data_IF_982230857482
#
_entry.id   IF_982230857482
#
_cell.length_a   1.000
_cell.length_b   1.000
_cell.length_c   1.000
_cell.angle_alpha   90.00
_cell.angle_beta   90.00
_cell.angle_gamma   90.00
#
_symmetry.space_group_name_H-M   'P 1'
#
loop_
_entity.id
_entity.type
_entity.pdbx_description
1 polymer ?
#
# COMPACT_ATOMS: atom_id res chain seq x y z
N UNK A 1 1.80 14.92 -14.99
CA UNK A 1 2.57 14.15 -14.56
C UNK A 1 3.17 14.45 -13.71
N UNK A 2 3.37 15.85 -13.57
CA UNK A 2 4.79 16.34 -11.99
C UNK A 2 4.06 16.17 -10.82
N UNK A 3 2.91 16.41 -10.46
CA UNK A 3 2.03 15.87 -8.80
C UNK A 3 2.22 14.74 -8.99
N UNK A 4 1.92 13.14 -9.54
CA UNK A 4 2.51 12.47 -9.39
C UNK A 4 3.90 11.63 -8.59
N UNK A 5 4.81 11.89 -10.19
CA UNK A 5 6.33 12.01 -9.40
C UNK A 5 6.47 12.57 -8.14
N UNK A 6 5.83 13.54 -7.71
CA UNK A 6 5.93 14.61 -6.22
C UNK A 6 5.61 13.46 -5.22
N UNK A 7 4.43 12.83 -5.42
CA UNK A 7 3.39 12.13 -4.72
C UNK A 7 4.40 10.96 -4.49
N UNK A 8 4.84 9.91 -5.53
CA UNK A 8 5.69 9.21 -5.69
C UNK A 8 6.61 9.19 -4.69
N UNK A 9 7.84 10.28 -4.66
CA UNK A 9 8.91 10.74 -3.98
C UNK A 9 8.56 10.77 -2.58
N UNK A 10 7.65 11.49 -2.17
CA UNK A 10 7.49 11.58 -0.72
C UNK A 10 6.53 10.22 -0.28
N UNK A 11 5.98 9.59 -0.82
CA UNK A 11 5.41 8.60 -0.08
C UNK A 11 6.80 7.45 -0.18
N UNK A 12 7.32 7.38 -1.18
CA UNK A 12 8.61 6.39 -0.68
C UNK A 12 9.39 6.97 0.00
N UNK A 13 9.76 8.02 0.01
CA UNK A 13 11.28 8.51 1.37
C UNK A 13 10.50 8.53 2.45
N UNK A 14 9.23 8.58 2.70
CA UNK A 14 8.47 8.80 3.75
C UNK A 14 8.56 6.99 4.43
N UNK A 15 8.20 6.27 3.46
CA UNK A 15 8.31 4.49 3.76
C UNK A 15 10.13 3.98 3.75
N UNK A 16 10.60 4.59 3.35
CA UNK A 16 12.45 4.30 3.37
C UNK A 16 12.99 5.05 4.68
N UNK A 17 12.00 5.89 5.62
CA UNK A 17 12.70 6.24 6.55
C UNK A 17 13.48 5.20 8.01
N UNK A 18 12.89 3.87 7.52
CA UNK A 18 13.42 2.44 8.43
C UNK A 18 15.09 1.78 7.53
N UNK A 19 15.07 1.94 6.30
CA UNK A 19 15.81 1.84 5.28
C UNK A 19 17.36 1.93 5.54
N UNK A 20 17.92 3.01 6.36
CA UNK A 20 18.68 3.59 7.14
C UNK A 20 19.19 3.25 8.59
N UNK A 21 20.10 1.85 8.57
CA UNK A 21 20.61 1.74 10.18
C UNK A 21 20.92 3.11 10.95
N UNK A 22 19.74 3.23 11.69
CA UNK A 22 20.07 4.32 13.21
C UNK A 22 19.08 5.49 12.53
N UNK A 23 18.41 5.63 11.31
CA UNK A 23 17.68 7.08 11.21
C UNK A 23 16.77 6.73 11.89
N UNK A 24 15.81 5.93 12.07
CA UNK A 24 14.45 6.30 12.64
C UNK A 24 14.61 6.13 14.24
N UNK A 25 15.09 5.02 14.82
CA UNK A 25 16.63 5.27 16.06
C UNK A 25 16.42 6.81 16.87
N UNK A 26 17.79 7.12 15.60
CA UNK A 26 17.88 8.83 15.77
C UNK A 26 16.92 9.85 16.06
N UNK A 27 15.90 9.49 15.25
CA UNK A 27 14.47 10.41 14.92
C UNK A 27 13.84 9.85 16.37
N UNK A 28 13.20 8.75 16.91
CA UNK A 28 12.73 8.46 18.33
C UNK A 28 13.48 9.09 19.16
N UNK A 29 14.75 8.93 19.44
CA UNK A 29 15.35 9.85 20.63
C UNK A 29 14.91 11.23 20.46
N UNK A 30 14.90 12.04 19.30
CA UNK A 30 14.87 13.12 19.57
C UNK A 30 13.28 13.61 19.33
N UNK A 31 12.01 12.98 18.94
CA UNK A 31 11.03 13.20 18.72
C UNK A 31 9.81 12.33 19.90
N UNK A 32 10.78 11.40 19.93
CA UNK A 32 9.15 10.31 20.62
C UNK A 32 8.70 9.11 19.70
N UNK A 33 8.67 8.08 20.11
CA UNK A 33 7.75 7.44 19.10
C UNK A 33 6.78 7.80 18.80
N UNK A 34 5.54 8.66 18.78
CA UNK A 34 4.58 8.69 18.54
C UNK A 34 4.77 9.92 17.49
N UNK A 35 5.64 10.97 17.55
CA UNK A 35 6.26 11.78 16.97
C UNK A 35 6.62 11.40 15.67
N UNK A 36 7.58 10.70 15.29
CA UNK A 36 7.72 9.95 14.26
C UNK A 36 7.00 8.83 13.73
N UNK A 37 6.05 8.60 14.03
CA UNK A 37 5.26 8.07 13.63
C UNK A 37 3.98 8.83 12.71
N UNK A 38 3.43 10.26 13.67
CA UNK A 38 2.80 11.20 13.17
C UNK A 38 3.60 11.83 12.16
N UNK A 39 4.42 12.12 11.91
CA UNK A 39 4.99 13.09 11.17
C UNK A 39 5.62 12.09 10.00
N UNK A 40 5.75 10.69 9.67
CA UNK A 40 5.72 9.61 8.72
C UNK A 40 4.20 9.60 7.99
N UNK A 41 3.28 9.31 8.52
CA UNK A 41 1.89 9.32 8.82
C UNK A 41 1.16 10.45 8.05
N UNK A 42 2.04 11.82 8.17
CA UNK A 42 1.44 13.06 7.26
C UNK A 42 2.17 13.03 6.41
N UNK A 43 3.27 12.72 6.15
CA UNK A 43 4.15 12.53 4.84
C UNK A 43 3.55 11.80 3.86
N UNK A 44 3.46 10.71 4.52
CA UNK A 44 2.47 9.05 3.47
C UNK A 44 1.09 9.52 2.85
N UNK A 45 0.46 10.15 3.98
CA UNK A 45 -1.19 10.75 3.21
C UNK A 45 -0.87 11.94 2.42
N UNK A 46 0.06 12.87 2.70
CA UNK A 46 -0.02 14.39 1.46
C UNK A 46 0.69 13.09 0.72
N UNK A 47 2.06 12.62 0.43
CA UNK A 47 2.25 11.34 -0.81
C UNK A 47 1.36 11.19 -1.57
N UNK A 48 0.47 10.19 -0.88
CA UNK A 48 -0.41 9.36 -1.27
C UNK A 48 -2.06 10.33 -2.12
N UNK A 49 -2.50 11.33 -1.15
CA UNK A 49 -3.24 12.44 -2.15
C UNK A 49 -2.48 12.83 -3.29
N UNK A 50 -1.20 13.29 -3.26
CA UNK A 50 -0.64 14.01 -4.87
C UNK A 50 -0.78 12.76 -5.65
N UNK A 51 -0.42 11.21 -5.39
CA UNK A 51 -0.84 10.16 -6.54
C UNK A 51 -1.90 10.22 -6.90
N UNK A 52 -2.66 10.31 -5.70
CA UNK A 52 -4.63 10.29 -6.23
C UNK A 52 -4.93 10.99 -7.41
N UNK A 53 -4.53 12.51 -6.89
CA UNK A 53 -4.44 14.00 -7.85
C UNK A 53 -3.75 13.63 -9.21
N UNK A 54 -2.22 13.28 -9.12
CA UNK A 54 -1.45 13.58 -10.03
C UNK A 54 -2.08 12.26 -11.25
N UNK A 55 -2.19 10.83 -10.59
CA UNK A 55 -2.86 10.16 -11.82
C UNK A 55 -4.13 10.01 -12.62
N UNK A 56 -5.03 11.00 -11.19
CA UNK A 56 -6.73 11.62 -11.82
C UNK A 56 -6.22 12.58 -12.99
N UNK A 57 -5.06 13.50 -13.48
CA UNK A 57 -4.64 14.11 -14.29
C UNK A 57 -4.28 13.08 -15.08
N UNK A 58 -3.35 12.55 -15.03
CA UNK A 58 -2.65 11.60 -15.98
C UNK A 58 -3.33 10.52 -17.25
N UNK A 59 -4.62 9.70 -16.05
CA UNK A 59 -5.17 8.76 -17.04
C UNK A 59 -6.00 9.32 -18.12
N UNK A 60 -6.58 10.55 -18.08
CA UNK A 60 -6.54 11.09 -19.37
C UNK A 60 -6.04 11.27 -20.91
N UNK A 61 -5.35 10.79 -20.70
CA UNK A 61 -3.86 10.95 -21.95
C UNK A 61 -3.28 9.47 -22.05
N UNK A 62 -3.53 9.12 -21.17
CA UNK A 62 -2.93 7.57 -21.12
C UNK A 62 -3.39 6.43 -22.15
N UNK A 63 -2.81 6.30 -22.98
CA UNK A 63 -3.00 5.37 -24.23
C UNK A 63 -3.72 3.90 -23.47
N UNK A 64 -4.41 3.01 -23.87
CA UNK A 64 -4.96 1.81 -23.17
C UNK A 64 -3.85 0.73 -23.37
N UNK A 65 -3.25 0.11 -22.19
CA UNK A 65 -1.55 -0.55 -22.30
C UNK A 65 -2.14 -1.85 -22.13
N UNK A 66 -3.38 -2.49 -21.62
CA UNK A 66 -4.47 -3.82 -21.83
C UNK A 66 -5.41 -3.49 -21.77
N UNK A 67 -6.55 -4.48 -22.36
CA UNK A 67 -7.62 -4.49 -22.29
C UNK A 67 -7.92 -6.27 -21.47
N UNK A 68 -8.70 -5.86 -20.24
CA UNK A 68 -9.00 -6.95 -19.97
C UNK A 68 -10.00 -7.91 -20.36
N UNK A 69 -9.99 -9.31 -20.46
CA UNK A 69 -10.74 -10.42 -21.10
C UNK A 69 -12.34 -9.93 -20.10
N UNK A 70 -13.53 -10.21 -20.61
CA UNK A 70 -14.98 -9.56 -20.29
C UNK A 70 -15.37 -10.77 -18.74
N UNK A 71 -14.80 -11.73 -19.35
CA UNK A 71 -14.68 -13.15 -17.86
C UNK A 71 -13.68 -12.31 -16.62
N UNK A 72 -12.97 -11.64 -16.74
CA UNK A 72 -11.98 -11.66 -16.30
C UNK A 72 -12.59 -10.36 -15.18
N UNK A 73 -13.76 -9.65 -15.49
CA UNK A 73 -14.38 -9.00 -14.25
C UNK A 73 -14.94 -9.75 -13.39
N UNK A 74 -15.70 -10.90 -14.02
CA UNK A 74 -16.51 -11.89 -13.13
C UNK A 74 -15.50 -12.82 -12.41
N UNK A 75 -14.27 -13.09 -13.13
CA UNK A 75 -13.47 -13.33 -11.85
C UNK A 75 -12.85 -12.87 -10.43
N UNK A 76 -12.87 -11.27 -10.97
CA UNK A 76 -12.38 -10.81 -9.77
C UNK A 76 -13.39 -10.35 -8.20
N UNK A 77 -14.50 -10.78 -9.31
CA UNK A 77 -15.88 -10.25 -8.41
C UNK A 77 -15.69 -11.64 -7.04
N UNK A 78 -15.32 -12.35 -7.86
CA UNK A 78 -15.64 -13.79 -7.02
C UNK A 78 -13.73 -13.63 -5.61
N UNK A 79 -12.96 -13.35 -6.46
CA UNK A 79 -11.43 -13.61 -6.11
C UNK A 79 -11.35 -12.72 -4.62
N UNK A 80 -11.87 -11.33 -5.18
CA UNK A 80 -11.95 -9.78 -4.05
C UNK A 80 -12.31 -10.47 -2.61
N UNK A 81 -13.50 -10.45 -2.29
CA UNK A 81 -13.86 -11.19 -1.74
C UNK A 81 -13.28 -12.07 -0.82
N UNK A 82 -12.43 -13.19 -1.19
CA UNK A 82 -11.72 -14.49 -1.06
C UNK A 82 -10.26 -13.51 -0.46
N UNK A 83 -9.50 -12.83 -1.09
CA UNK A 83 -8.51 -11.45 -0.40
C UNK A 83 -8.95 -10.94 0.62
N UNK A 84 -10.01 -10.33 0.67
CA UNK A 84 -10.31 -9.55 2.19
C UNK A 84 -10.47 -10.79 2.73
N UNK A 85 -11.28 -11.83 3.15
CA UNK A 85 -10.97 -12.83 4.27
C UNK A 85 -9.50 -13.12 4.68
N UNK A 86 -8.53 -13.29 3.63
CA UNK A 86 -7.19 -13.26 3.92
C UNK A 86 -6.67 -12.91 4.40
N UNK A 87 -6.73 -11.28 3.65
CA UNK A 87 -6.22 -10.18 4.48
C UNK A 87 -6.46 -10.10 6.35
N UNK A 88 -7.61 -10.31 6.02
CA UNK A 88 -8.37 -10.34 7.46
C UNK A 88 -7.78 -11.15 8.85
N UNK A 89 -7.43 -12.38 8.10
CA UNK A 89 -6.83 -13.67 8.79
C UNK A 89 -5.66 -13.50 9.01
N UNK A 90 -5.11 -12.46 8.37
CA UNK A 90 -3.68 -12.23 8.36
C UNK A 90 -3.57 -11.66 10.23
N UNK A 91 -4.29 -10.75 10.55
CA UNK A 91 -4.01 -10.25 11.70
C UNK A 91 -5.08 -10.61 12.99
N UNK A 92 -5.63 -11.37 12.86
CA UNK A 92 -6.22 -12.69 13.28
C UNK A 92 -5.71 -13.98 14.18
N UNK A 93 -6.19 -14.39 15.25
CA UNK A 93 -5.12 -15.08 16.07
C UNK A 93 -5.08 -16.26 14.83
N UNK A 94 -4.36 -17.57 15.03
CA UNK A 94 -3.93 -18.85 14.45
C UNK A 94 -5.29 -19.75 14.33
N UNK A 95 -6.18 -19.39 13.09
CA UNK A 95 -7.37 -20.37 13.15
C UNK A 95 -6.96 -20.99 11.51
N UNK A 96 -7.92 -21.99 11.50
CA UNK A 96 -7.48 -22.91 9.91
C UNK A 96 -6.71 -22.14 8.81
N UNK A 97 -7.70 -20.98 8.08
CA UNK A 97 -6.88 -20.10 7.37
C UNK A 97 -5.64 -19.96 7.23
N UNK A 98 -4.98 -19.72 8.70
CA UNK A 98 -3.67 -19.41 8.80
C UNK A 98 -2.55 -20.32 9.08
N UNK A 99 -3.02 -21.94 8.87
CA UNK A 99 -2.29 -23.26 9.28
C UNK A 99 -2.29 -23.10 7.73
N UNK A 100 -3.30 -23.32 7.14
CA UNK A 100 -3.46 -23.78 5.64
C UNK A 100 -2.65 -22.97 4.58
N UNK A 101 -2.58 -21.89 4.93
CA UNK A 101 -2.10 -20.84 3.85
C UNK A 101 -0.36 -20.02 4.46
N UNK A 102 -0.62 -20.15 5.44
CA UNK A 102 0.69 -20.14 6.22
C UNK A 102 1.14 -18.87 6.20
N UNK A 103 0.87 -17.96 5.23
CA UNK A 103 1.29 -16.42 4.91
C UNK A 103 0.16 -15.72 4.41
N UNK A 104 -1.38 -15.44 5.17
CA UNK A 104 -2.62 -15.26 4.54
C UNK A 104 -2.59 -13.86 3.92
N UNK A 105 -1.74 -12.75 4.76
CA UNK A 105 -1.36 -11.87 3.75
C UNK A 105 -0.81 -11.54 3.06
N UNK A 106 -0.06 -12.67 2.48
CA UNK A 106 0.72 -12.84 1.14
C UNK A 106 0.26 -13.43 -0.22
N UNK A 107 -0.55 -14.16 0.39
CA UNK A 107 -1.82 -14.99 -0.51
C UNK A 107 -3.09 -14.02 -0.79
N UNK A 108 -3.50 -13.10 -0.19
CA UNK A 108 -4.46 -11.98 0.03
C UNK A 108 -4.07 -11.37 -0.99
N UNK A 109 -3.14 -10.13 -1.37
CA UNK A 109 -2.49 -9.47 -1.68
C UNK A 109 -2.21 -10.14 -3.25
N UNK A 110 -2.12 -11.47 -3.52
CA UNK A 110 -1.76 -12.06 -4.66
C UNK A 110 -3.14 -12.55 -5.83
N UNK A 111 -3.91 -12.59 -4.87
CA UNK A 111 -5.65 -13.14 -5.18
C UNK A 111 -5.56 -12.20 -6.22
#
# INVERSE_FOLDING_TARGET
>A
MGLFLAGLGLFLAAHMIAWPKGLRPALITRFGANGVKLAVSLVSLIGFALLVIGYGQARGEAPPLYDPPIWGQHLALVLVPIAFVLTAAAYLPAGRIKVWTRHPMVAGVKV
#
